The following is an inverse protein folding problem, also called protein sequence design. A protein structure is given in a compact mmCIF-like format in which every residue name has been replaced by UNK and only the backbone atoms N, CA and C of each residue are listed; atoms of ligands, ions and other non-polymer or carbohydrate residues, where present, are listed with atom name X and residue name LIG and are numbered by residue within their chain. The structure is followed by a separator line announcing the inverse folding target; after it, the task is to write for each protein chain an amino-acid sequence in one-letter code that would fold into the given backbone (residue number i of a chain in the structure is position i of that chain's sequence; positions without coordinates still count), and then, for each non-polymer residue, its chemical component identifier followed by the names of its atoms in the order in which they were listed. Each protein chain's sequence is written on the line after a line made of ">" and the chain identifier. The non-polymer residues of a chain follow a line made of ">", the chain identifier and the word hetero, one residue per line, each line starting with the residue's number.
data_IF_059809977396
#
_entry.id   IF_059809977396
#
_cell.length_a   1.000
_cell.length_b   1.000
_cell.length_c   1.000
_cell.angle_alpha   90.00
_cell.angle_beta   90.00
_cell.angle_gamma   90.00
#
_symmetry.space_group_name_H-M   'P 1'
#
loop_
_entity.id
_entity.type
_entity.pdbx_description
1 polymer ?
#
# COMPACT_ATOMS: atom_id res chain seq x y z
N UNK A 1 43.14 -16.06 -12.45
CA UNK A 1 42.26 -15.84 -11.49
C UNK A 1 40.74 -15.75 -11.92
N UNK A 2 40.82 -16.29 -10.57
CA UNK A 2 38.86 -17.24 -10.70
C UNK A 2 37.46 -16.34 -11.00
N UNK A 3 37.40 -16.46 -12.33
CA UNK A 3 36.13 -15.19 -12.36
C UNK A 3 34.72 -15.64 -11.73
N UNK A 4 34.83 -15.31 -10.54
CA UNK A 4 33.07 -15.92 -9.65
C UNK A 4 31.84 -15.05 -10.50
N UNK A 5 31.47 -16.25 -10.89
CA UNK A 5 29.79 -16.08 -11.82
C UNK A 5 29.02 -15.08 -10.47
N UNK A 6 28.33 -13.28 -10.73
CA UNK A 6 27.83 -13.19 -9.70
C UNK A 6 26.14 -13.48 -10.56
N UNK A 7 25.94 -14.41 -9.24
CA UNK A 7 24.90 -14.76 -8.36
C UNK A 7 23.56 -14.06 -9.33
N UNK A 8 22.94 -14.81 -9.88
CA UNK A 8 21.36 -15.23 -10.05
C UNK A 8 20.50 -14.97 -8.35
N UNK A 9 20.24 -13.83 -8.21
CA UNK A 9 20.09 -13.79 -7.17
C UNK A 9 18.24 -12.33 -7.70
N UNK A 10 17.76 -13.02 -8.28
CA UNK A 10 16.53 -12.17 -8.22
C UNK A 10 15.43 -12.40 -9.40
N UNK A 11 14.86 -13.62 -7.96
CA UNK A 11 13.71 -14.09 -8.80
C UNK A 11 12.79 -14.92 -7.48
N UNK A 12 13.24 -15.02 -6.45
CA UNK A 12 12.81 -15.85 -5.08
C UNK A 12 11.69 -14.97 -4.24
N UNK A 13 11.24 -13.79 -4.50
CA UNK A 13 10.63 -12.55 -3.76
C UNK A 13 8.74 -12.78 -3.87
N UNK A 14 8.53 -13.21 -4.62
CA UNK A 14 7.00 -13.27 -5.21
C UNK A 14 6.09 -14.67 -4.67
N UNK A 15 6.50 -15.15 -3.18
CA UNK A 15 5.86 -16.26 -2.92
C UNK A 15 5.44 -16.40 -1.59
N UNK A 16 5.15 -14.53 -1.12
CA UNK A 16 4.54 -14.94 0.80
C UNK A 16 3.04 -13.87 0.47
N UNK A 17 2.29 -13.60 -0.90
CA UNK A 17 1.09 -13.06 -1.08
C UNK A 17 -0.01 -14.25 -0.87
N UNK A 18 -0.14 -14.93 0.08
CA UNK A 18 -1.30 -16.28 0.29
C UNK A 18 -1.06 -16.25 1.74
N UNK A 19 -0.69 -15.58 3.00
CA UNK A 19 -1.40 -16.13 4.44
C UNK A 19 -2.12 -14.54 4.57
N UNK A 20 -3.28 -14.02 5.11
CA UNK A 20 -3.99 -13.17 5.61
C UNK A 20 -3.33 -12.01 6.11
N UNK A 21 -2.71 -11.21 5.92
CA UNK A 21 -1.73 -10.26 6.21
C UNK A 21 -2.17 -9.25 7.19
N UNK A 22 -1.98 -10.23 8.44
CA UNK A 22 -2.04 -9.88 9.71
C UNK A 22 -0.83 -8.75 10.14
N UNK A 23 -1.04 -7.36 9.92
CA UNK A 23 -0.39 -6.68 10.58
C UNK A 23 -0.25 -6.28 11.94
N UNK A 24 1.37 -6.57 12.76
CA UNK A 24 1.18 -7.08 13.76
C UNK A 24 1.15 -5.16 14.25
N UNK A 25 1.16 -4.40 13.84
CA UNK A 25 1.42 -3.00 14.58
C UNK A 25 0.80 -2.31 13.05
N UNK A 26 -0.20 -2.20 12.78
CA UNK A 26 -1.18 -1.49 11.83
C UNK A 26 -1.10 -0.17 11.69
N UNK A 27 -1.32 0.56 13.17
CA UNK A 27 -0.47 1.86 13.30
C UNK A 27 0.96 2.60 13.22
N UNK A 28 1.73 1.85 13.49
CA UNK A 28 3.38 1.83 13.42
C UNK A 28 3.43 1.51 11.61
N UNK A 29 2.28 0.80 11.23
CA UNK A 29 2.80 0.74 9.24
C UNK A 29 1.89 2.35 9.01
N UNK A 30 0.98 2.25 9.10
CA UNK A 30 0.29 3.11 8.71
C UNK A 30 1.24 5.03 8.74
N UNK A 31 2.00 5.28 10.00
CA UNK A 31 2.68 6.27 10.22
C UNK A 31 4.24 5.99 9.00
N UNK A 32 4.32 4.99 8.95
CA UNK A 32 5.20 4.33 7.47
C UNK A 32 4.95 4.80 6.84
N UNK A 33 3.80 4.38 6.42
CA UNK A 33 3.40 4.92 4.62
C UNK A 33 2.74 6.17 4.66
N UNK A 34 3.12 6.91 5.69
CA UNK A 34 2.67 8.64 6.14
C UNK A 34 4.21 9.26 5.59
N UNK A 35 4.80 8.37 6.01
CA UNK A 35 6.50 9.48 6.26
C UNK A 35 7.39 8.68 4.81
N UNK A 36 6.76 7.49 4.61
CA UNK A 36 7.88 7.18 3.49
C UNK A 36 7.02 6.75 2.51
N UNK A 37 7.17 7.89 0.98
CA UNK A 37 5.99 7.65 -0.17
C UNK A 37 6.63 6.80 -1.09
N UNK A 38 7.91 6.31 -1.54
CA UNK A 38 8.50 4.96 -2.24
C UNK A 38 7.73 3.62 -1.21
N UNK A 39 7.87 3.69 -0.09
CA UNK A 39 7.41 2.55 0.77
C UNK A 39 6.02 2.17 0.24
N UNK A 40 5.36 3.29 0.63
CA UNK A 40 3.34 3.67 -0.15
C UNK A 40 3.35 3.00 -1.24
N UNK A 41 3.96 3.98 -2.33
CA UNK A 41 3.73 3.48 -3.23
C UNK A 41 4.16 1.81 -3.92
N UNK A 42 5.01 1.72 -3.53
CA UNK A 42 5.38 0.05 -3.84
C UNK A 42 4.63 -0.73 -3.47
N UNK A 43 3.73 -0.33 -2.19
CA UNK A 43 2.76 -1.54 -1.56
C UNK A 43 1.52 -1.06 -2.33
N UNK A 44 1.01 -0.11 -2.56
CA UNK A 44 0.07 0.61 -3.66
C UNK A 44 -0.32 -0.21 -4.88
N UNK A 45 1.08 -0.24 -5.25
CA UNK A 45 1.03 -0.75 -6.36
C UNK A 45 1.21 -2.29 -6.83
N UNK A 46 1.64 -3.09 -5.57
CA UNK A 46 1.93 -4.26 -5.27
C UNK A 46 0.12 -4.71 -4.91
N UNK A 47 -0.90 -3.89 -4.63
CA UNK A 47 -1.86 -4.33 -4.07
C UNK A 47 -3.20 -4.03 -5.33
N UNK A 48 -2.90 -3.39 -6.41
CA UNK A 48 -3.83 -2.83 -7.55
C UNK A 48 -3.28 -4.09 -8.58
N UNK A 49 -2.35 -4.98 -8.31
CA UNK A 49 -2.33 -6.29 -8.97
C UNK A 49 -3.54 -7.31 -8.73
N UNK A 50 -3.43 -7.23 -7.29
CA UNK A 50 -4.54 -7.84 -6.31
C UNK A 50 -5.97 -7.82 -7.07
N UNK A 51 -7.12 -8.63 -6.99
CA UNK A 51 -8.38 -8.94 -7.45
C UNK A 51 -8.89 -7.97 -6.07
N UNK A 52 -9.89 -6.86 -6.26
CA UNK A 52 -10.99 -6.01 -5.59
C UNK A 52 -10.91 -7.14 -4.03
N UNK A 53 -11.80 -8.69 -4.23
CA UNK A 53 -11.90 -9.07 -3.05
C UNK A 53 -10.53 -9.45 -2.62
N UNK A 54 -9.04 -9.72 -3.04
CA UNK A 54 -8.35 -10.07 -2.28
C UNK A 54 -7.40 -8.70 -1.62
N UNK A 55 -7.95 -7.49 -2.19
CA UNK A 55 -7.62 -6.19 -1.97
C UNK A 55 -8.32 -5.58 -0.67
N UNK A 56 -9.53 -6.40 -0.49
CA UNK A 56 -10.14 -5.98 1.06
C UNK A 56 -9.82 -7.11 2.29
N UNK A 57 -9.29 -8.21 1.63
CA UNK A 57 -8.53 -9.48 3.10
C UNK A 57 -7.46 -8.91 3.34
N UNK A 58 -6.25 -8.12 2.51
CA UNK A 58 -5.06 -7.93 3.22
C UNK A 58 -4.92 -6.47 3.70
N UNK A 59 -5.29 -6.64 5.02
CA UNK A 59 -4.54 -5.63 6.22
C UNK A 59 -3.31 -4.57 5.85
N UNK A 60 -2.30 -4.97 5.07
CA UNK A 60 -1.42 -4.95 4.69
C UNK A 60 -1.89 -3.62 3.16
N UNK A 61 -2.92 -3.61 2.77
CA UNK A 61 -3.36 -3.27 1.39
C UNK A 61 -4.06 -1.93 1.95
N UNK A 62 -5.55 -2.55 2.44
CA UNK A 62 -6.35 -1.57 3.23
C UNK A 62 -5.53 -0.09 4.05
N UNK A 63 -4.18 -0.31 4.77
CA UNK A 63 -3.39 0.53 5.59
C UNK A 63 -3.26 1.41 4.53
N UNK A 64 -2.45 0.97 3.31
CA UNK A 64 -1.38 1.39 1.98
C UNK A 64 -2.54 2.56 1.13
N UNK A 65 -3.22 1.73 0.99
CA UNK A 65 -4.46 3.01 0.42
C UNK A 65 -4.67 4.22 0.89
N UNK A 66 -5.56 3.61 2.31
CA UNK A 66 -5.77 5.03 3.60
C UNK A 66 -4.53 5.83 3.64
N UNK A 67 -3.26 5.40 3.48
CA UNK A 67 -2.69 6.56 4.00
C UNK A 67 -2.22 7.38 2.30
N UNK A 68 -2.32 6.24 1.13
CA UNK A 68 -2.63 7.42 -0.16
C UNK A 68 -3.64 8.16 -0.26
N UNK A 69 -4.56 7.76 0.24
CA UNK A 69 -6.39 8.85 0.74
C UNK A 69 -5.59 9.51 0.80
N UNK A 70 -5.53 9.91 2.40
CA UNK A 70 -4.85 11.07 3.29
C UNK A 70 -3.86 11.79 2.88
N UNK A 71 -3.04 11.28 1.82
CA UNK A 71 -2.07 12.27 1.23
C UNK A 71 -2.61 12.99 0.10
N UNK A 72 -3.15 12.05 -1.07
CA UNK A 72 -4.08 12.77 -1.95
C UNK A 72 -4.76 14.03 -1.53
N UNK A 73 -5.84 13.70 -0.39
CA UNK A 73 -6.58 14.67 0.33
C UNK A 73 -5.88 16.02 0.57
N UNK A 74 -4.63 15.74 1.17
CA UNK A 74 -3.89 16.80 2.01
C UNK A 74 -3.17 17.58 0.62
N UNK A 75 -2.78 16.69 -0.42
CA UNK A 75 -2.35 17.15 -1.35
C UNK A 75 -3.23 18.33 -2.42
N UNK A 76 -4.41 17.69 -1.81
CA UNK A 76 -5.56 18.76 -2.96
C UNK A 76 -6.38 19.79 -1.85
N UNK A 77 -5.62 19.63 -0.83
CA UNK A 77 -6.31 20.93 -0.41
C UNK A 77 -7.50 20.56 0.60
N UNK A 78 -7.58 19.15 0.79
CA UNK A 78 -8.78 19.09 1.31
C UNK A 78 -10.44 18.84 1.07
N UNK A 79 -11.19 18.97 -0.46
CA UNK A 79 -12.36 19.23 -0.92
C UNK A 79 -13.14 18.86 0.35
N UNK A 80 -13.30 20.60 0.81
CA UNK A 80 -14.68 20.44 1.54
C UNK A 80 -15.83 20.21 0.86
N UNK A 81 -16.54 19.12 1.49
CA UNK A 81 -17.42 17.95 0.66
C UNK A 81 -18.83 18.97 1.55
N UNK A 82 -19.17 20.23 1.17
CA UNK A 82 -20.28 20.81 2.04
C UNK A 82 -21.41 19.86 1.26
N UNK A 83 -22.33 19.71 2.00
CA UNK A 83 -23.30 18.09 2.04
C UNK A 83 -23.92 18.31 0.93
N UNK A 84 -24.63 17.83 -0.32
CA UNK A 84 -25.46 18.13 -0.83
C UNK A 84 -26.97 18.07 -0.27
N UNK A 85 -27.12 19.53 -0.30
CA UNK A 85 -29.02 20.05 0.54
C UNK A 85 -29.79 18.99 -0.47
N UNK A 86 -30.06 18.14 -0.51
CA UNK A 86 -31.16 17.31 -1.08
C UNK A 86 -32.43 17.71 -0.48
N UNK A 87 -33.21 19.13 -0.27
CA UNK A 87 -34.07 19.61 0.57
C UNK A 87 -34.82 20.24 -0.81
N UNK A 88 -35.40 19.40 -1.73
CA UNK A 88 -36.06 20.07 -2.59
C UNK A 88 -37.52 19.07 -3.12
#
# INVERSE_FOLDING_TARGET
>A
MRRKSFLLLGLASLAIVACGDKVADPDALYQKYLNDDAARQAKVSECKLLSTDEQSKSQSCIIAFKADGDKQMKRHGGVKMTPLDLSK
#
